data_IF_327897347301
#
_entry.id   IF_327897347301
#
_cell.length_a   1.000
_cell.length_b   1.000
_cell.length_c   1.000
_cell.angle_alpha   90.00
_cell.angle_beta   90.00
_cell.angle_gamma   90.00
#
_symmetry.space_group_name_H-M   'P 1'
#
loop_
_entity.id
_entity.type
_entity.pdbx_description
1 polymer ?
#
# COMPACT_ATOMS: atom_id res chain seq x y z
N UNK A 1 3.05 -8.30 4.33
CA UNK A 1 2.11 -7.54 3.98
C UNK A 1 0.75 -8.61 4.37
N UNK A 2 -0.05 -6.96 5.18
CA UNK A 2 -1.30 -7.38 5.86
C UNK A 2 -2.47 -8.06 4.83
N UNK A 3 -3.04 -8.86 4.77
CA UNK A 3 -4.31 -8.73 3.83
C UNK A 3 -5.21 -9.49 5.07
N UNK A 4 -6.53 -8.91 4.57
CA UNK A 4 -8.06 -9.33 5.25
C UNK A 4 -8.59 -10.33 4.55
N UNK A 5 -8.76 -11.25 5.70
CA UNK A 5 -9.13 -12.61 5.11
C UNK A 5 -10.60 -13.27 5.52
N UNK A 6 -11.20 -13.02 4.87
CA UNK A 6 -13.04 -13.34 5.01
C UNK A 6 -13.88 -12.74 4.48
N UNK A 7 -15.18 -13.38 4.47
CA UNK A 7 -16.57 -12.74 3.60
C UNK A 7 -16.80 -11.36 4.06
N UNK A 8 -16.46 -11.06 5.18
CA UNK A 8 -16.29 -9.78 6.07
C UNK A 8 -15.52 -8.44 5.60
N UNK A 9 -14.80 -8.48 4.95
CA UNK A 9 -14.21 -7.85 4.37
C UNK A 9 -14.62 -7.19 2.73
N UNK A 10 -14.98 -8.45 2.14
CA UNK A 10 -15.63 -8.06 0.66
C UNK A 10 -16.03 -6.84 0.21
N UNK A 11 -16.95 -5.86 1.07
CA UNK A 11 -17.49 -4.56 0.95
C UNK A 11 -16.22 -3.47 1.27
N UNK A 12 -15.41 -3.69 1.86
CA UNK A 12 -14.45 -2.79 1.64
C UNK A 12 -13.82 -2.83 3.78
N UNK A 13 -12.25 -3.06 3.64
CA UNK A 13 -11.66 -3.55 5.23
C UNK A 13 -12.00 -1.89 6.04
N UNK A 14 -11.81 -1.02 5.79
CA UNK A 14 -11.84 0.14 5.90
C UNK A 14 -13.00 0.87 6.12
N UNK A 15 -13.49 1.23 4.62
CA UNK A 15 -14.60 2.14 4.13
C UNK A 15 -15.40 1.56 3.90
N UNK A 16 -15.99 -0.20 4.29
CA UNK A 16 -17.41 -0.78 3.90
C UNK A 16 -18.85 -0.47 4.25
N UNK A 17 -19.37 -1.11 4.45
CA UNK A 17 -20.56 -0.18 4.49
C UNK A 17 -21.09 -0.48 5.92
N UNK A 18 -20.41 -1.98 6.88
CA UNK A 18 -20.47 -2.32 8.13
C UNK A 18 -19.16 -1.51 8.98
N UNK A 19 -19.35 -0.68 9.63
CA UNK A 19 -18.35 -0.39 10.78
C UNK A 19 -17.85 -1.02 11.70
N UNK A 20 -18.33 -2.25 12.07
CA UNK A 20 -17.45 -3.17 12.83
C UNK A 20 -16.98 -3.59 12.18
N UNK A 21 -16.42 -4.26 10.58
CA UNK A 21 -15.42 -4.37 9.89
C UNK A 21 -14.49 -3.56 10.11
N UNK A 22 -14.52 -2.08 9.83
CA UNK A 22 -13.88 -0.95 10.17
C UNK A 22 -12.63 -1.04 11.21
N UNK A 23 -13.51 -1.22 12.23
CA UNK A 23 -12.79 -1.66 13.51
C UNK A 23 -11.93 -2.85 13.78
N UNK A 24 -12.11 -3.90 13.34
CA UNK A 24 -12.09 -4.62 12.96
C UNK A 24 -10.89 -4.79 12.40
N UNK A 25 -10.60 -4.35 11.40
CA UNK A 25 -9.62 -4.17 10.30
C UNK A 25 -8.15 -3.40 11.20
N UNK A 26 -9.19 -2.12 12.06
CA UNK A 26 -7.86 -1.55 12.37
C UNK A 26 -7.20 -2.37 14.11
N UNK A 27 -7.87 -2.93 14.12
CA UNK A 27 -7.34 -3.73 15.34
C UNK A 27 -6.56 -4.94 15.00
N UNK A 28 -6.91 -5.79 13.31
CA UNK A 28 -6.08 -6.65 13.23
C UNK A 28 -4.60 -5.84 12.79
N UNK A 29 -4.19 -4.49 12.57
CA UNK A 29 -3.37 -3.84 11.89
C UNK A 29 -2.59 -3.73 13.34
N UNK A 30 -3.35 -3.24 13.95
CA UNK A 30 -2.33 -3.22 15.59
C UNK A 30 -2.11 -4.71 16.32
N UNK A 31 -2.94 -5.49 16.17
CA UNK A 31 -2.21 -6.79 16.14
C UNK A 31 -0.94 -7.08 15.43
N UNK A 32 -1.18 -6.87 14.15
CA UNK A 32 0.08 -6.74 12.87
C UNK A 32 1.20 -6.09 13.43
N UNK A 33 1.31 -5.01 14.14
CA UNK A 33 2.35 -3.74 14.96
C UNK A 33 2.67 -4.71 16.16
N UNK A 34 2.19 -4.97 17.09
CA UNK A 34 2.49 -5.70 18.33
C UNK A 34 3.60 -7.07 17.46
N UNK A 35 2.74 -7.94 16.84
CA UNK A 35 3.54 -9.00 16.17
C UNK A 35 5.11 -8.94 15.68
N UNK A 36 4.63 -7.72 14.70
CA UNK A 36 6.16 -7.06 14.01
C UNK A 36 7.14 -6.57 15.23
N UNK A 37 6.67 -5.55 16.12
CA UNK A 37 7.58 -5.52 17.40
C UNK A 37 8.00 -6.68 17.69
N UNK A 38 7.19 -7.98 18.56
CA UNK A 38 8.01 -9.19 18.80
C UNK A 38 8.85 -9.74 18.41
N UNK A 39 8.80 -9.74 17.12
CA UNK A 39 9.65 -10.21 15.40
C UNK A 39 11.14 -9.88 15.24
N UNK A 40 10.98 -8.70 16.33
CA UNK A 40 12.41 -7.23 15.76
C UNK A 40 11.98 -6.90 14.56
N UNK A 41 10.74 -6.26 13.95
CA UNK A 41 10.25 -6.06 12.48
C UNK A 41 10.38 -4.44 12.66
N UNK A 42 10.38 -3.84 11.59
CA UNK A 42 10.09 -2.14 11.79
C UNK A 42 9.06 -1.66 11.10
N UNK A 43 8.39 -2.33 9.77
CA UNK A 43 7.43 -1.94 9.22
C UNK A 43 6.28 -2.81 9.15
N UNK A 44 5.29 -2.53 8.87
CA UNK A 44 3.74 -3.56 8.73
C UNK A 44 3.70 -2.65 7.44
N UNK A 45 3.37 -3.69 6.12
CA UNK A 45 2.64 -2.97 5.20
C UNK A 45 1.29 -3.47 5.20
N UNK A 46 0.01 -2.59 4.88
CA UNK A 46 -1.42 -2.61 4.63
C UNK A 46 -1.40 -2.71 3.69
N UNK A 47 -2.39 -3.65 2.47
CA UNK A 47 -2.64 -3.66 1.25
C UNK A 47 -4.31 -3.51 1.45
N UNK A 48 -4.76 -2.36 1.19
CA UNK A 48 -6.19 -2.07 0.52
C UNK A 48 -6.61 -3.06 -0.56
N UNK A 49 -7.24 -4.11 -0.21
CA UNK A 49 -7.70 -4.93 -1.88
C UNK A 49 -9.02 -4.99 -1.45
N UNK A 50 -10.13 -4.34 -0.99
CA UNK A 50 -11.41 -4.34 -1.06
C UNK A 50 -12.16 -2.89 -0.84
N UNK A 51 -11.47 -1.76 -0.54
CA UNK A 51 -11.60 -0.66 -0.23
C UNK A 51 -11.47 0.06 -1.85
N UNK A 52 -12.91 0.15 -2.03
CA UNK A 52 -12.65 0.51 -3.85
C UNK A 52 -14.01 0.53 -4.42
N UNK A 53 -14.56 0.32 -5.81
CA UNK A 53 -15.76 0.54 -6.02
C UNK A 53 -15.84 -0.13 -7.57
N UNK A 54 -17.07 -0.71 -7.80
CA UNK A 54 -17.15 -1.38 -8.70
C UNK A 54 -17.99 -0.35 -9.93
N UNK A 55 -18.88 0.48 -9.74
CA UNK A 55 -19.75 0.87 -10.45
C UNK A 55 -19.74 2.30 -10.02
N UNK A 56 -20.09 3.66 -11.03
CA UNK A 56 -20.56 4.73 -10.59
C UNK A 56 -21.57 4.99 -9.29
N UNK A 57 -21.62 5.26 -8.69
CA UNK A 57 -22.53 6.09 -7.36
C UNK A 57 -22.44 4.82 -6.18
N UNK A 58 -21.59 3.63 -6.90
CA UNK A 58 -21.72 2.39 -5.46
C UNK A 58 -21.28 3.06 -4.25
N UNK A 59 -20.44 3.74 -4.20
CA UNK A 59 -19.91 4.45 -2.31
C UNK A 59 -19.91 5.66 -2.58
N UNK A 60 -20.06 6.47 -1.21
CA UNK A 60 -19.47 7.79 -1.66
C UNK A 60 -18.09 8.19 -1.25
N UNK A 61 -17.12 8.49 -2.36
CA UNK A 61 -16.01 9.14 -2.35
C UNK A 61 -15.53 9.65 -0.86
N UNK A 62 -16.16 10.74 -0.96
CA UNK A 62 -15.62 11.55 0.41
C UNK A 62 -15.37 10.77 1.76
N UNK A 63 -16.58 10.28 1.86
CA UNK A 63 -16.75 9.69 3.25
C UNK A 63 -16.16 8.41 3.01
N UNK A 64 -15.61 8.09 2.31
CA UNK A 64 -15.07 6.72 2.24
C UNK A 64 -13.40 7.10 2.49
N UNK A 65 -12.63 7.97 1.38
CA UNK A 65 -11.17 8.34 1.93
C UNK A 65 -11.26 8.95 3.75
N UNK A 66 -11.95 9.93 3.90
CA UNK A 66 -12.15 10.31 5.43
C UNK A 66 -11.69 8.92 6.06
N UNK A 67 -12.69 8.15 5.55
CA UNK A 67 -12.42 6.90 7.24
C UNK A 67 -11.53 6.58 6.98
N UNK A 68 -10.86 6.23 5.55
CA UNK A 68 -9.75 5.74 5.54
C UNK A 68 -8.56 6.52 6.14
N UNK A 69 -8.21 7.17 5.97
CA UNK A 69 -7.56 8.69 6.68
C UNK A 69 -7.30 8.52 8.07
N UNK A 70 -8.87 8.51 8.54
CA UNK A 70 -8.90 8.64 10.74
C UNK A 70 -8.19 6.98 10.60
N UNK A 71 -8.93 5.73 9.83
CA UNK A 71 -8.30 4.62 10.34
C UNK A 71 -6.68 4.58 10.05
N UNK A 72 -5.78 5.21 9.02
CA UNK A 72 -4.57 4.88 9.32
C UNK A 72 -3.75 5.96 10.26
N UNK A 73 -4.31 7.18 10.99
CA UNK A 73 -4.00 8.06 11.82
C UNK A 73 -4.47 6.76 12.97
N UNK A 74 -5.17 6.33 12.88
CA UNK A 74 -5.03 5.65 14.20
C UNK A 74 -4.20 4.60 14.56
N UNK A 75 -3.95 3.54 13.39
CA UNK A 75 -2.94 2.86 13.21
C UNK A 75 -1.18 3.42 13.38
N UNK A 76 -1.39 4.55 12.83
CA UNK A 76 -0.25 5.46 12.66
C UNK A 76 0.35 5.48 14.69
N UNK A 77 -0.27 6.16 14.91
CA UNK A 77 -0.47 6.43 16.60
C UNK A 77 0.04 5.12 17.26
N UNK A 78 -0.64 4.37 16.95
CA UNK A 78 -0.53 3.13 17.52
C UNK A 78 1.28 2.30 17.34
N UNK A 79 1.26 1.92 16.35
CA UNK A 79 2.16 1.59 15.64
C UNK A 79 3.83 2.60 15.88
N UNK A 80 3.54 3.88 15.63
CA UNK A 80 4.90 4.41 16.48
C UNK A 80 4.82 4.47 17.87
N UNK A 81 4.45 4.65 18.75
CA UNK A 81 4.48 4.20 20.33
C UNK A 81 5.37 3.31 20.49
N UNK A 82 5.60 2.10 19.44
CA UNK A 82 6.20 0.67 19.67
C UNK A 82 7.13 1.27 18.46
N UNK A 83 7.73 2.23 17.99
CA UNK A 83 8.31 2.48 16.85
C UNK A 83 8.64 1.47 15.39
N UNK A 84 7.32 1.02 15.31
CA UNK A 84 7.03 0.52 14.13
C UNK A 84 6.64 1.69 13.02
N UNK A 85 6.73 1.63 11.44
CA UNK A 85 6.38 2.29 10.47
C UNK A 85 5.02 1.70 9.94
N UNK A 86 4.19 2.20 9.55
CA UNK A 86 3.01 1.82 8.72
C UNK A 86 3.26 2.28 6.80
N UNK A 87 3.09 1.08 6.25
CA UNK A 87 3.31 1.31 5.02
C UNK A 87 1.94 1.11 4.47
N UNK A 88 1.47 2.13 3.09
CA UNK A 88 0.61 1.83 2.11
C UNK A 88 1.12 0.96 1.15
N UNK A 89 0.24 -0.26 0.66
CA UNK A 89 0.56 -0.59 -0.59
C UNK A 89 -0.77 -0.49 -1.46
N UNK A 90 -0.36 0.24 -2.72
CA UNK A 90 -1.50 0.55 -3.42
C UNK A 90 -1.54 -0.74 -4.56
N UNK A 91 -2.44 -0.98 -5.10
CA UNK A 91 -3.16 -1.71 -6.59
C UNK A 91 -4.06 -1.13 -7.08
N UNK A 92 -3.88 -0.84 -8.12
CA UNK A 92 -4.93 0.21 -8.89
C UNK A 92 -6.57 -0.34 -9.49
N UNK A 93 -6.49 -2.01 -9.08
CA UNK A 93 -7.49 -2.56 -9.38
C UNK A 93 -7.10 -4.23 -8.92
N UNK A 94 -8.46 -5.04 -9.21
CA UNK A 94 -7.95 -5.78 -8.29
C UNK A 94 -8.52 -6.41 -6.71
N UNK A 95 -8.89 -6.93 -5.91
CA UNK A 95 -10.67 -7.70 -6.64
C UNK A 95 -11.11 -6.70 -7.02
N UNK A 96 -11.50 -4.95 -6.87
CA UNK A 96 -12.25 -3.93 -7.38
C UNK A 96 -11.87 -3.42 -8.43
N UNK A 97 -12.89 -3.33 -9.29
CA UNK A 97 -12.55 -2.15 -10.61
C UNK A 97 -11.92 -1.41 -10.33
N UNK A 98 -11.61 -0.53 -9.19
CA UNK A 98 -11.04 0.66 -8.65
C UNK A 98 -11.14 0.89 -7.62
N UNK A 99 -9.67 0.83 -7.13
CA UNK A 99 -9.28 0.87 -5.69
C UNK A 99 -9.37 2.27 -4.96
N UNK A 100 -9.93 2.60 -3.68
CA UNK A 100 -9.51 3.76 -3.24
C UNK A 100 -8.29 4.75 -3.72
N UNK A 101 -7.09 3.91 -3.15
CA UNK A 101 -5.62 4.04 -3.39
C UNK A 101 -5.18 3.46 -4.70
N UNK A 102 -5.37 4.24 -5.65
CA UNK A 102 -5.03 2.99 -7.04
C UNK A 102 -3.63 3.30 -7.43
N UNK A 103 -2.68 4.29 -7.00
CA UNK A 103 -1.65 5.05 -7.75
C UNK A 103 -0.56 5.72 -6.40
N UNK A 104 0.30 5.96 -7.11
CA UNK A 104 1.58 6.64 -6.61
C UNK A 104 0.64 8.11 -5.84
N UNK A 105 0.11 8.87 -6.69
CA UNK A 105 -0.14 9.86 -6.56
C UNK A 105 -1.44 10.61 -5.61
N UNK A 106 -2.35 9.29 -5.48
CA UNK A 106 -3.20 9.04 -4.59
C UNK A 106 -2.35 8.54 -2.95
N UNK A 107 -1.91 7.80 -2.90
CA UNK A 107 -0.48 7.18 -1.71
C UNK A 107 0.05 8.18 -0.91
N UNK A 108 0.42 9.13 -2.01
CA UNK A 108 1.22 10.22 -1.51
C UNK A 108 0.15 10.98 -0.62
N UNK A 109 -0.83 11.71 -1.45
CA UNK A 109 -1.38 12.44 -0.89
C UNK A 109 -2.41 11.87 0.23
N UNK A 110 -2.93 10.64 0.69
CA UNK A 110 -3.21 9.80 1.54
C UNK A 110 -2.11 10.13 3.07
N UNK A 111 -0.93 9.34 2.37
CA UNK A 111 0.19 10.25 3.91
C UNK A 111 0.25 11.21 3.77
N UNK A 112 0.18 12.43 3.40
CA UNK A 112 0.08 13.95 3.89
C UNK A 112 -1.42 14.02 4.43
N UNK A 113 -2.11 13.73 4.21
CA UNK A 113 -3.26 13.78 5.30
C UNK A 113 -3.73 13.02 6.34
N UNK A 114 -3.25 11.96 6.47
CA UNK A 114 -2.62 10.94 7.29
C UNK A 114 -1.68 12.61 8.47
N UNK A 115 -1.09 12.67 8.28
CA UNK A 115 -0.17 13.89 8.56
C UNK A 115 0.51 12.63 9.77
N UNK A 116 1.19 11.98 9.70
CA UNK A 116 2.38 11.04 10.99
C UNK A 116 3.50 10.91 10.41
N UNK A 117 4.25 10.84 11.41
CA UNK A 117 5.92 11.07 10.92
C UNK A 117 6.13 9.41 9.94
N UNK A 118 5.32 8.49 10.57
CA UNK A 118 6.04 6.79 10.55
C UNK A 118 4.75 6.38 9.84
N UNK A 119 4.26 6.93 8.52
CA UNK A 119 3.89 6.36 7.41
C UNK A 119 4.21 6.55 6.12
N UNK A 120 4.06 5.61 5.08
CA UNK A 120 4.51 5.36 3.94
C UNK A 120 4.18 4.43 2.73
N UNK A 121 5.18 4.18 2.00
CA UNK A 121 4.57 3.79 1.18
C UNK A 121 5.65 2.20 0.65
N UNK A 122 4.96 0.96 0.56
CA UNK A 122 5.76 0.32 -0.41
C UNK A 122 5.36 0.28 -1.72
N UNK A 123 6.42 -0.07 -2.68
CA UNK A 123 5.90 -0.01 -4.18
C UNK A 123 6.20 -1.34 -4.31
N UNK A 124 4.77 -2.18 -5.03
CA UNK A 124 4.44 -3.12 -5.68
C UNK A 124 4.87 -3.20 -7.19
N UNK A 125 5.95 -3.84 -7.76
CA UNK A 125 6.38 -3.41 -9.52
C UNK A 125 5.38 -3.52 -10.51
N UNK A 126 4.90 -4.53 -10.19
CA UNK A 126 3.92 -4.81 -10.96
C UNK A 126 2.12 -3.96 -11.09
N UNK A 127 2.15 -3.69 -9.64
CA UNK A 127 1.55 -2.93 -9.64
C UNK A 127 1.07 -1.36 -10.16
N UNK A 128 2.50 -1.02 -10.39
CA UNK A 128 3.10 0.38 -10.72
C UNK A 128 2.99 0.22 -12.23
N UNK A 129 3.11 -1.48 -13.12
CA UNK A 129 2.58 -1.87 -14.44
C UNK A 129 1.48 -1.08 -14.47
N UNK A 130 0.75 -1.96 -13.80
CA UNK A 130 -1.23 -2.18 -13.85
C UNK A 130 -1.60 -0.68 -14.07
N UNK A 131 -1.29 -0.08 -12.93
CA UNK A 131 -1.15 1.87 -13.01
C UNK A 131 -0.92 2.08 -14.42
N UNK A 132 0.02 1.63 -15.12
CA UNK A 132 0.92 2.34 -15.97
C UNK A 132 1.81 3.42 -15.90
N UNK A 133 1.90 3.46 -14.44
CA UNK A 133 3.30 4.15 -14.13
C UNK A 133 4.69 3.85 -14.58
N UNK A 134 5.77 4.98 -14.66
CA UNK A 134 7.33 4.83 -15.01
C UNK A 134 7.49 3.96 -13.33
N UNK A 135 7.92 2.84 -12.87
CA UNK A 135 8.34 2.67 -12.25
C UNK A 135 9.76 3.43 -11.20
N UNK A 136 10.01 4.13 -11.84
CA UNK A 136 11.78 4.50 -11.48
C UNK A 136 10.90 5.96 -10.99
N UNK A 137 9.86 6.57 -11.67
CA UNK A 137 9.23 7.96 -11.24
C UNK A 137 8.48 7.35 -10.10
N UNK A 138 8.12 6.73 -10.09
CA UNK A 138 7.20 6.95 -8.65
C UNK A 138 8.06 6.32 -7.49
N UNK A 139 8.85 5.38 -7.42
CA UNK A 139 10.05 5.44 -6.73
C UNK A 139 10.91 6.95 -5.85
N UNK A 140 11.12 7.75 -7.55
CA UNK A 140 11.52 9.26 -6.70
C UNK A 140 10.82 9.54 -6.11
N UNK A 141 9.28 9.77 -6.75
CA UNK A 141 8.32 10.57 -5.79
C UNK A 141 8.07 9.87 -4.32
N UNK A 142 8.48 8.44 -3.89
CA UNK A 142 8.54 8.33 -2.73
C UNK A 142 9.43 8.76 -1.91
N UNK A 143 10.93 8.27 -2.75
CA UNK A 143 11.77 8.50 -1.62
C UNK A 143 12.16 9.70 -1.60
N UNK A 144 12.12 11.36 -2.29
CA UNK A 144 12.20 12.47 -2.26
C UNK A 144 11.62 13.01 -0.84
N UNK A 145 10.48 12.62 -0.59
CA UNK A 145 9.70 12.54 0.31
C UNK A 145 9.88 11.86 1.92
N UNK A 146 10.97 11.27 1.57
CA UNK A 146 11.28 10.10 2.77
C UNK A 146 10.45 8.82 3.22
N UNK A 147 9.67 8.14 2.21
CA UNK A 147 8.76 7.35 2.75
C UNK A 147 8.13 6.50 1.63
N UNK A 148 9.95 6.43 1.05
CA UNK A 148 9.63 4.67 0.85
C UNK A 148 10.06 3.59 2.21
N UNK A 149 9.30 2.79 2.27
CA UNK A 149 9.45 2.30 3.44
C UNK A 149 9.52 0.41 2.44
N UNK A 150 9.26 0.14 2.15
CA UNK A 150 8.95 -1.33 1.19
C UNK A 150 9.20 -1.48 -0.42
N UNK A 151 9.81 -2.82 -0.40
CA UNK A 151 9.62 -3.03 -2.29
C UNK A 151 9.05 -4.47 -2.52
N UNK A 152 8.02 -4.27 -2.93
CA UNK A 152 7.91 -5.59 -3.82
C UNK A 152 8.43 -5.83 -5.09
N UNK A 153 9.20 -6.89 -5.35
CA UNK A 153 9.74 -7.31 -6.63
C UNK A 153 9.13 -8.19 -7.17
N UNK A 154 8.38 -8.46 -8.20
CA UNK A 154 7.74 -8.85 -9.52
C UNK A 154 7.76 -7.98 -10.77
N UNK A 155 6.67 -8.84 -11.42
CA UNK A 155 6.65 -8.53 -12.85
C UNK A 155 5.76 -8.70 -13.38
N UNK A 156 4.79 -8.09 -14.60
CA UNK A 156 3.20 -8.66 -15.15
C UNK A 156 3.48 -7.80 -16.46
N UNK A 157 2.16 -8.36 -16.99
CA UNK A 157 1.88 -7.73 -18.47
C UNK A 157 0.93 -6.46 -18.32
N UNK A 158 1.22 -5.74 -16.93
CA UNK A 158 0.45 -4.78 -17.27
C UNK A 158 -1.22 -4.50 -17.05
N UNK A 159 -1.66 -5.81 -17.08
CA UNK A 159 -3.39 -5.63 -17.27
C UNK A 159 -3.76 -6.61 -15.96
N UNK A 160 -3.03 -6.76 -14.94
CA UNK A 160 -3.45 -8.36 -14.19
C UNK A 160 -1.43 -8.31 -13.30
N UNK A 161 -2.50 -8.54 -11.78
CA UNK A 161 -0.89 -8.67 -10.94
C UNK A 161 -0.66 -10.54 -10.99
N UNK A 162 0.32 -10.34 -11.99
CA UNK A 162 0.94 -11.77 -12.39
C UNK A 162 1.97 -12.55 -11.71
N UNK A 163 2.49 -11.64 -10.65
CA UNK A 163 3.60 -12.20 -9.44
C UNK A 163 4.77 -13.08 -10.47
N UNK A 164 5.24 -12.61 -11.77
CA UNK A 164 6.11 -13.17 -12.29
C UNK A 164 7.13 -12.61 -12.02
N UNK A 165 8.46 -13.48 -12.33
CA UNK A 165 9.96 -13.16 -11.39
C UNK A 165 10.02 -11.67 -12.12
N UNK A 166 10.90 -10.72 -11.24
CA UNK A 166 10.92 -9.34 -11.25
C UNK A 166 12.49 -9.26 -12.49
N UNK A 167 12.09 -8.63 -13.46
CA UNK A 167 12.44 -8.34 -15.09
C UNK A 167 12.76 -9.37 -16.07
N UNK A 168 11.48 -10.37 -15.87
CA UNK A 168 11.27 -11.41 -16.81
C UNK A 168 10.59 -10.81 -18.38
N UNK A 169 9.31 -9.78 -17.84
CA UNK A 169 8.60 -9.06 -18.95
C UNK A 169 9.48 -7.78 -19.35
N UNK A 170 9.60 -6.76 -18.18
CA UNK A 170 9.64 -5.24 -18.30
C UNK A 170 11.06 -5.17 -17.79
N UNK A 171 12.01 -5.94 -18.74
CA UNK A 171 13.89 -5.78 -18.48
C UNK A 171 13.83 -4.30 -18.16
N UNK A 172 13.68 -3.59 -18.87
CA UNK A 172 13.81 -1.70 -19.50
C UNK A 172 13.77 -1.06 -18.42
N UNK A 173 12.60 -0.75 -17.95
CA UNK A 173 11.80 -0.26 -16.84
C UNK A 173 12.63 -0.61 -15.01
N UNK A 174 12.76 -2.45 -15.44
CA UNK A 174 13.51 -2.90 -14.06
C UNK A 174 14.92 -2.22 -13.83
N UNK A 175 15.55 -1.99 -14.66
CA UNK A 175 16.56 -1.78 -15.05
C UNK A 175 16.70 -0.46 -14.08
N UNK A 176 15.88 0.70 -15.16
CA UNK A 176 16.28 2.13 -14.60
C UNK A 176 15.55 1.96 -13.12
N UNK A 177 14.58 1.11 -12.73
CA UNK A 177 14.17 1.40 -11.16
C UNK A 177 14.77 0.96 -10.32
N UNK A 178 16.03 -0.34 -10.69
CA UNK A 178 17.33 -0.58 -10.00
C UNK A 178 18.04 0.80 -9.68
N UNK A 179 18.44 1.27 -11.16
CA UNK A 179 19.27 2.65 -10.68
C UNK A 179 18.93 3.81 -10.14
N UNK A 180 17.53 3.82 -10.16
CA UNK A 180 17.36 4.91 -9.50
C UNK A 180 16.98 3.94 -7.29
N UNK A 181 16.74 3.08 -7.44
CA UNK A 181 17.37 2.47 -6.21
C UNK A 181 18.84 2.64 -5.60
N UNK A 182 19.76 2.44 -6.33
CA UNK A 182 21.07 2.70 -5.87
C UNK A 182 21.15 4.34 -5.99
N UNK A 183 20.84 5.32 -6.78
CA UNK A 183 20.73 6.71 -6.40
C UNK A 183 20.37 7.73 -5.17
N UNK A 184 18.96 6.59 -4.68
CA UNK A 184 18.58 6.96 -3.65
C UNK A 184 18.78 6.07 -2.63
N UNK A 185 20.34 5.38 -2.74
CA UNK A 185 20.80 4.50 -1.53
C UNK A 185 19.62 4.04 -1.00
N UNK A 186 18.97 2.99 -1.44
CA UNK A 186 18.18 2.44 -0.76
C UNK A 186 18.41 1.35 0.05
N UNK A 187 18.09 1.49 1.38
CA UNK A 187 18.62 0.41 2.39
C UNK A 187 18.19 -0.51 2.87
N UNK A 188 16.54 -0.03 2.69
CA UNK A 188 15.39 -1.27 3.28
C UNK A 188 15.55 -2.55 2.59
N UNK A 189 14.00 -3.16 2.95
CA UNK A 189 13.55 -4.35 2.83
C UNK A 189 13.29 -4.31 1.30
N UNK A 190 13.88 -5.44 0.62
CA UNK A 190 13.01 -6.30 -0.55
C UNK A 190 12.45 -7.17 -0.58
N UNK A 191 11.68 -7.28 -0.82
CA UNK A 191 10.60 -8.77 -0.72
C UNK A 191 10.23 -9.64 -2.72
N UNK A 192 10.45 -10.27 -2.44
CA UNK A 192 9.92 -11.32 -3.72
C UNK A 192 8.33 -11.69 -3.78
N UNK A 193 7.97 -11.40 -4.76
CA UNK A 193 5.93 -11.27 -4.38
C UNK A 193 6.09 -12.43 -5.62
#
# INVERSE_FOLDING_TARGET
ALRFRGNEFMEGEFAGTDSAVSRQSVRLCKEAADACQALGGQVITIWLGFDGFDYPFQVDYEKNWNIIVRSFQEIADYAGEKGIKVSIEYKPCEPRAFSMIDGIGLTLQMIDEVDRPNIGVTLDFCHMLMKRENPAYSLALAARKNKLYGLHMNDGYGELDNGLIFASVSLPQALEFVYYLKKYKYDGVVFFD
#
